data_IF_560254068449
#
_entry.id   IF_560254068449
#
_cell.length_a   1.000
_cell.length_b   1.000
_cell.length_c   1.000
_cell.angle_alpha   90.00
_cell.angle_beta   90.00
_cell.angle_gamma   90.00
#
_symmetry.space_group_name_H-M   'P 1'
#
loop_
_entity.id
_entity.type
_entity.pdbx_description
1 polymer ?
#
# COMPACT_ATOMS: atom_id res chain seq x y z
N UNK A 1 -15.42 12.86 -25.89
CA UNK A 1 -15.21 11.72 -25.83
C UNK A 1 -14.05 11.43 -25.09
N UNK A 2 -13.71 11.52 -23.69
CA UNK A 2 -12.68 11.50 -23.02
C UNK A 2 -12.10 10.29 -22.76
N UNK A 3 -11.39 9.86 -23.15
CA UNK A 3 -10.36 8.44 -23.11
C UNK A 3 -10.03 8.58 -21.36
N UNK A 4 -10.46 8.32 -20.36
CA UNK A 4 -10.06 7.90 -19.37
C UNK A 4 -8.81 7.12 -19.29
N UNK A 5 -8.12 7.55 -19.96
CA UNK A 5 -6.04 6.84 -19.13
C UNK A 5 -6.39 6.66 -17.88
N UNK A 6 -6.71 5.69 -17.72
CA UNK A 6 -6.33 5.23 -16.05
C UNK A 6 -5.02 5.48 -15.83
N UNK A 7 -5.13 6.53 -14.69
CA UNK A 7 -3.93 7.19 -14.55
C UNK A 7 -2.50 5.81 -13.92
N UNK A 8 -1.52 5.53 -14.57
CA UNK A 8 -0.60 4.92 -14.35
C UNK A 8 0.28 5.56 -13.14
N UNK A 9 -0.07 4.12 -12.23
CA UNK A 9 0.94 4.38 -10.60
C UNK A 9 2.22 3.90 -10.88
N UNK A 10 3.08 4.07 -10.06
CA UNK A 10 4.43 3.49 -9.84
C UNK A 10 4.17 1.89 -9.78
N UNK A 11 3.40 1.42 -9.21
CA UNK A 11 3.06 -0.10 -8.92
C UNK A 11 2.91 -0.43 -10.59
N UNK A 12 2.49 -0.27 -11.56
CA UNK A 12 1.97 -0.16 -12.93
C UNK A 12 3.51 -0.82 -13.28
N UNK A 13 4.20 0.28 -13.69
CA UNK A 13 5.79 0.22 -13.84
C UNK A 13 6.22 -0.86 -13.17
N UNK A 14 6.25 -1.30 -11.26
CA UNK A 14 7.01 -2.35 -11.46
C UNK A 14 5.99 -3.57 -11.56
N UNK A 15 4.87 -3.62 -11.83
CA UNK A 15 4.43 -5.10 -12.15
C UNK A 15 4.86 -5.42 -13.65
N UNK A 16 5.05 -4.32 -14.56
CA UNK A 16 5.30 -4.70 -15.95
C UNK A 16 6.92 -4.96 -16.58
N UNK A 17 7.87 -4.72 -15.12
CA UNK A 17 9.00 -5.24 -14.98
C UNK A 17 8.87 -7.14 -14.85
N UNK A 18 7.59 -7.45 -14.57
CA UNK A 18 7.67 -9.37 -14.25
C UNK A 18 6.93 -9.22 -15.39
N UNK A 19 6.48 -8.90 -16.72
CA UNK A 19 5.77 -9.38 -17.47
C UNK A 19 3.86 -9.19 -17.02
N UNK A 20 3.21 -8.67 -16.45
CA UNK A 20 2.26 -8.23 -16.14
C UNK A 20 1.83 -7.22 -17.10
N UNK A 21 2.47 -6.22 -17.90
CA UNK A 21 2.10 -5.51 -18.79
C UNK A 21 1.71 -5.80 -20.07
N UNK A 22 2.64 -7.16 -20.27
CA UNK A 22 2.06 -8.27 -21.02
C UNK A 22 0.65 -8.58 -21.00
N UNK A 23 0.73 -9.19 -20.24
CA UNK A 23 -0.78 -10.15 -19.82
C UNK A 23 -1.67 -8.77 -19.93
N UNK A 24 -1.82 -7.81 -19.42
CA UNK A 24 -2.06 -6.74 -19.60
C UNK A 24 -2.84 -6.59 -21.11
N UNK A 25 -1.88 -6.91 -21.42
CA UNK A 25 -2.59 -6.14 -23.07
C UNK A 25 -3.09 -7.49 -23.86
N UNK A 26 -2.43 -8.46 -23.64
CA UNK A 26 -3.59 -9.98 -24.10
C UNK A 26 -4.47 -10.02 -23.29
N UNK A 27 -5.06 -9.52 -21.93
CA UNK A 27 -6.72 -10.04 -21.61
C UNK A 27 -7.59 -9.35 -21.78
N UNK A 28 -8.71 -9.68 -21.79
CA UNK A 28 -9.92 -8.91 -22.24
C UNK A 28 -10.30 -7.98 -21.33
N UNK A 29 -10.35 -6.91 -21.48
CA UNK A 29 -10.73 -5.58 -19.96
C UNK A 29 -8.99 -5.34 -20.14
N UNK A 30 -9.75 -4.30 -20.34
CA UNK A 30 -8.52 -2.92 -19.69
C UNK A 30 -7.61 -3.11 -18.33
N UNK A 31 -7.71 -4.36 -17.56
CA UNK A 31 -7.51 -4.30 -16.10
C UNK A 31 -5.64 -4.08 -16.23
N UNK A 32 -5.37 -2.88 -15.02
CA UNK A 32 -4.22 -2.51 -14.95
C UNK A 32 -2.79 -4.01 -14.53
N UNK A 33 -1.76 -3.67 -14.63
CA UNK A 33 -0.73 -4.58 -14.25
C UNK A 33 -0.65 -4.57 -13.16
N UNK A 34 -0.97 -3.37 -12.11
CA UNK A 34 -0.84 -3.62 -10.46
C UNK A 34 -1.56 -4.07 -10.13
N UNK A 35 -3.05 -4.94 -10.42
CA UNK A 35 -3.90 -5.55 -10.31
C UNK A 35 -3.66 -6.91 -10.48
N UNK A 36 -3.26 -7.43 -11.76
CA UNK A 36 -2.73 -8.78 -12.78
C UNK A 36 -1.38 -8.92 -11.48
N UNK A 37 -1.27 -8.72 -10.96
CA UNK A 37 0.24 -8.26 -10.19
C UNK A 37 -0.38 -8.81 -8.89
N UNK A 38 -1.31 -7.76 -8.65
CA UNK A 38 -1.83 -8.23 -6.62
C UNK A 38 -2.31 -9.60 -6.95
N UNK A 39 -3.22 -9.70 -7.64
CA UNK A 39 -4.20 -10.75 -7.79
C UNK A 39 -3.33 -12.10 -8.23
N UNK A 40 -2.85 -12.14 -9.11
CA UNK A 40 -2.08 -13.39 -9.47
C UNK A 40 -1.01 -13.88 -8.67
N UNK A 41 -0.30 -12.86 -8.09
CA UNK A 41 1.24 -13.44 -7.07
C UNK A 41 0.26 -13.56 -5.67
N UNK A 42 -0.56 -13.46 -5.72
CA UNK A 42 -1.29 -13.40 -4.31
C UNK A 42 -1.76 -14.97 -4.26
N UNK A 43 -2.75 -15.39 -5.33
CA UNK A 43 -3.61 -16.47 -5.62
C UNK A 43 -2.75 -17.50 -5.61
N UNK A 44 -1.52 -16.73 -6.37
CA UNK A 44 -0.49 -18.22 -6.89
C UNK A 44 0.21 -18.74 -5.90
N UNK A 45 1.25 -17.72 -5.32
CA UNK A 45 2.38 -17.83 -4.79
C UNK A 45 1.69 -18.03 -2.93
N UNK A 46 0.76 -18.25 -2.61
CA UNK A 46 0.01 -18.28 -0.75
C UNK A 46 -0.81 -19.80 -1.18
N UNK A 47 -1.11 -19.79 -2.15
CA UNK A 47 -1.45 -21.52 -2.36
C UNK A 47 -0.60 -22.41 -2.20
N UNK A 48 0.43 -21.67 -3.25
CA UNK A 48 1.67 -23.11 -3.83
C UNK A 48 2.23 -22.97 -2.66
N UNK A 49 2.63 -22.25 -1.94
CA UNK A 49 3.69 -22.09 -0.99
C UNK A 49 3.13 -22.87 0.56
N UNK A 50 2.03 -22.62 0.50
CA UNK A 50 1.19 -23.87 1.66
C UNK A 50 0.98 -25.02 1.18
N UNK A 51 0.87 -25.04 0.33
CA UNK A 51 0.42 -26.77 -0.13
C UNK A 51 2.05 -27.44 0.06
N UNK A 52 2.92 -26.77 -0.07
CA UNK A 52 4.35 -26.97 -0.04
C UNK A 52 4.62 -26.89 1.12
N UNK A 53 4.42 -26.63 2.29
CA UNK A 53 5.04 -26.36 3.53
C UNK A 53 3.89 -27.23 4.08
N UNK A 54 2.90 -27.82 4.02
CA UNK A 54 1.79 -28.58 4.40
C UNK A 54 2.41 -30.27 3.80
N UNK A 55 3.20 -30.38 2.63
CA UNK A 55 3.42 -31.52 2.39
C UNK A 55 4.62 -32.31 2.38
N UNK A 56 5.64 -31.70 2.99
CA UNK A 56 6.73 -31.23 3.58
C UNK A 56 7.37 -31.37 5.50
N UNK A 57 5.52 -31.35 5.53
CA UNK A 57 5.48 -31.53 7.44
C UNK A 57 6.06 -30.26 7.94
N UNK A 58 6.10 -29.09 7.01
CA UNK A 58 6.25 -28.02 7.99
C UNK A 58 5.22 -27.53 8.40
N UNK A 59 5.23 -26.18 9.61
CA UNK A 59 4.01 -25.59 10.05
C UNK A 59 3.37 -24.90 8.75
N UNK A 60 1.95 -24.80 8.95
CA UNK A 60 1.11 -23.98 7.81
C UNK A 60 1.06 -22.84 8.33
N UNK A 61 0.94 -21.41 7.50
CA UNK A 61 0.75 -19.90 8.80
C UNK A 61 -0.89 -20.13 8.86
N UNK A 62 -1.51 -20.48 7.72
CA UNK A 62 -2.98 -20.61 7.73
C UNK A 62 -3.35 -21.93 8.36
N UNK A 63 -2.92 -22.72 9.43
CA UNK A 63 -3.78 -23.58 10.01
C UNK A 63 -3.77 -22.94 11.60
N UNK A 64 -2.58 -22.15 11.49
CA UNK A 64 -2.04 -21.53 13.27
C UNK A 64 -3.07 -19.88 12.95
N UNK A 65 -2.80 -19.44 12.27
CA UNK A 65 -3.63 -18.11 12.01
C UNK A 65 -4.82 -17.95 10.73
N UNK A 66 -5.78 -18.19 10.85
CA UNK A 66 -6.97 -17.98 10.05
C UNK A 66 -6.79 -16.36 9.22
N UNK A 67 -6.28 -15.68 10.41
CA UNK A 67 -6.50 -14.11 9.92
C UNK A 67 -5.71 -13.58 8.37
N UNK A 68 -4.85 -14.90 8.18
CA UNK A 68 -3.54 -14.55 7.62
C UNK A 68 -4.10 -14.82 6.07
N UNK A 69 -5.50 -15.24 5.79
CA UNK A 69 -6.55 -14.94 4.56
C UNK A 69 -6.81 -13.43 4.17
N UNK A 70 -6.75 -12.47 5.84
CA UNK A 70 -7.15 -11.13 5.06
C UNK A 70 -5.89 -10.43 4.21
N UNK A 71 -4.49 -11.28 4.41
CA UNK A 71 -3.77 -10.48 3.45
C UNK A 71 -3.67 -10.12 2.24
N UNK A 72 -3.98 -11.58 1.92
CA UNK A 72 -5.02 -11.54 0.13
C UNK A 72 -5.32 -10.27 -0.18
N UNK A 73 -6.67 -10.33 0.65
CA UNK A 73 -7.82 -9.05 0.92
C UNK A 73 -7.08 -7.93 0.78
N UNK A 74 -6.11 -7.67 1.90
CA UNK A 74 -5.31 -5.78 2.32
C UNK A 74 -5.10 -5.54 1.00
N UNK A 75 -3.81 -6.91 0.54
CA UNK A 75 -3.13 -6.37 -0.63
C UNK A 75 -3.47 -5.72 -1.86
N UNK A 76 -5.11 -6.33 -2.36
CA UNK A 76 -6.05 -6.04 -3.40
C UNK A 76 -6.80 -4.87 -2.84
N UNK A 77 -6.96 -4.51 -1.59
CA UNK A 77 -7.38 -2.86 -0.93
C UNK A 77 -6.48 -2.24 -1.33
N UNK A 78 -5.15 -2.51 -0.93
CA UNK A 78 -4.04 -1.53 -1.47
C UNK A 78 -4.25 -1.16 -2.18
N UNK A 79 -3.86 -1.61 -3.33
CA UNK A 79 -4.04 -1.24 -4.69
C UNK A 79 -5.25 -0.45 -4.86
N UNK A 80 -6.58 -0.99 -4.94
CA UNK A 80 -7.81 -0.20 -5.29
C UNK A 80 -7.86 1.43 -4.61
N UNK A 81 -7.42 1.40 -3.35
CA UNK A 81 -7.35 2.32 -2.49
C UNK A 81 -6.07 3.23 -2.84
N UNK A 82 -5.23 3.16 -3.08
CA UNK A 82 -3.86 3.93 -3.80
C UNK A 82 -4.41 4.90 -5.49
N UNK A 83 -5.07 3.56 -6.15
CA UNK A 83 -5.86 3.92 -7.76
C UNK A 83 -7.14 5.08 -6.95
N UNK A 84 -8.35 4.57 -6.48
CA UNK A 84 -8.98 5.62 -6.07
C UNK A 84 -9.01 6.87 -5.08
N UNK A 85 -7.94 7.00 -4.59
CA UNK A 85 -7.85 8.11 -4.28
C UNK A 85 -6.72 9.09 -5.28
N UNK A 86 -5.76 8.28 -5.84
CA UNK A 86 -5.13 9.10 -6.70
C UNK A 86 -6.07 9.94 -7.63
N UNK A 87 -7.34 9.18 -8.01
CA UNK A 87 -7.87 9.71 -9.02
C UNK A 87 -9.11 10.90 -8.18
N UNK A 88 -9.26 10.55 -6.98
CA UNK A 88 -10.42 11.18 -6.26
C UNK A 88 -9.54 12.60 -5.91
N UNK A 89 -7.84 12.95 -6.07
CA UNK A 89 -7.02 13.49 -5.83
C UNK A 89 -6.55 14.67 -7.40
N UNK A 90 -7.21 13.85 -8.51
CA UNK A 90 -7.47 14.36 -9.65
C UNK A 90 -8.58 15.63 -9.75
N UNK A 91 -9.88 14.54 -9.19
CA UNK A 91 -11.10 14.96 -9.48
C UNK A 91 -10.71 16.61 -8.42
N UNK A 92 -10.67 16.28 -7.51
CA UNK A 92 -9.97 17.28 -6.14
C UNK A 92 -9.56 18.65 -6.75
N UNK A 93 -8.58 17.92 -7.59
CA UNK A 93 -7.84 19.45 -8.11
C UNK A 93 -8.41 20.39 -9.58
N UNK A 94 -9.05 19.50 -9.84
CA UNK A 94 -9.99 20.02 -11.16
C UNK A 94 -10.93 20.82 -10.37
N UNK A 95 -11.65 20.17 -9.92
CA UNK A 95 -12.59 20.87 -8.73
C UNK A 95 -12.08 22.60 -8.46
N UNK A 96 -11.30 22.41 -8.03
CA UNK A 96 -10.52 23.36 -7.44
C UNK A 96 -9.94 24.68 -8.48
N UNK A 97 -10.19 24.44 -9.73
CA UNK A 97 -9.46 24.72 -10.44
C UNK A 97 -8.07 24.99 -10.84
N UNK A 98 -6.78 24.26 -9.94
CA UNK A 98 -5.90 24.65 -10.00
C UNK A 98 -4.93 24.93 -11.35
N UNK A 99 -5.38 24.10 -12.17
CA UNK A 99 -4.72 24.57 -13.42
C UNK A 99 -5.17 25.75 -13.72
N UNK A 100 -6.10 26.41 -13.43
CA UNK A 100 -6.61 27.90 -14.13
C UNK A 100 -6.27 29.01 -13.21
N UNK A 101 -5.36 28.82 -11.94
CA UNK A 101 -5.25 29.51 -10.67
C UNK A 101 -3.77 29.30 -10.07
N UNK A 102 -3.18 28.13 -10.89
CA UNK A 102 -1.51 28.03 -10.15
C UNK A 102 -0.77 28.69 -11.32
N UNK A 103 0.42 29.25 -11.06
CA UNK A 103 1.47 28.97 -12.18
C UNK A 103 2.09 27.73 -12.43
N UNK A 104 2.25 27.22 -11.47
CA UNK A 104 3.04 25.76 -11.23
C UNK A 104 1.87 24.83 -10.82
N UNK A 105 1.03 24.44 -12.30
CA UNK A 105 0.33 23.44 -11.60
C UNK A 105 0.12 21.85 -11.40
N UNK A 106 1.36 21.75 -12.52
CA UNK A 106 1.91 20.45 -12.43
C UNK A 106 2.81 19.91 -11.04
N UNK A 107 3.04 21.08 -10.40
CA UNK A 107 3.99 20.54 -9.07
C UNK A 107 2.56 20.26 -8.33
N UNK A 108 1.11 20.10 -7.99
CA UNK A 108 -0.03 20.37 -7.40
C UNK A 108 -0.65 19.07 -8.23
N UNK A 109 -0.64 18.75 -9.61
CA UNK A 109 -1.13 17.41 -10.19
C UNK A 109 -0.12 16.39 -9.81
N UNK A 110 0.57 16.21 -10.19
CA UNK A 110 1.67 15.48 -9.76
C UNK A 110 1.80 15.17 -8.59
N UNK A 111 1.45 14.50 -7.44
CA UNK A 111 0.73 14.48 -6.42
C UNK A 111 2.14 13.70 -5.60
N UNK A 112 2.47 12.08 -5.98
CA UNK A 112 3.57 11.41 -5.60
C UNK A 112 4.43 11.49 -6.39
N UNK A 113 6.14 11.84 -5.40
CA UNK A 113 7.12 12.31 -5.92
C UNK A 113 7.52 11.13 -6.82
N UNK A 114 8.40 10.74 -7.95
CA UNK A 114 8.57 9.35 -8.68
C UNK A 114 10.09 8.70 -7.26
N UNK A 115 10.65 9.25 -6.56
CA UNK A 115 11.20 8.74 -5.66
C UNK A 115 11.01 7.84 -4.34
N UNK A 116 9.72 8.40 -4.06
CA UNK A 116 9.00 8.21 -2.65
C UNK A 116 8.55 6.78 -2.34
N UNK A 117 7.99 6.12 -3.70
CA UNK A 117 7.77 4.21 -3.26
C UNK A 117 8.97 3.79 -3.07
N UNK A 118 10.03 4.31 -3.93
CA UNK A 118 11.32 3.40 -4.00
C UNK A 118 12.01 4.04 -2.59
N UNK A 119 12.13 4.78 -2.11
CA UNK A 119 12.53 5.02 -0.99
C UNK A 119 11.69 4.41 0.54
N UNK A 120 10.44 4.22 -0.12
CA UNK A 120 9.50 3.32 1.34
C UNK A 120 9.61 1.65 1.04
N UNK A 121 9.83 1.40 -0.16
CA UNK A 121 10.28 -0.03 -0.85
C UNK A 121 11.48 -0.25 0.17
N UNK A 122 12.44 0.62 -0.27
CA UNK A 122 14.07 0.44 0.40
C UNK A 122 13.99 -0.05 2.03
N UNK A 123 13.40 1.36 2.47
CA UNK A 123 12.65 0.87 4.19
C UNK A 123 12.30 0.07 4.32
N UNK A 124 11.33 -0.80 3.57
CA UNK A 124 10.04 -1.98 3.81
C UNK A 124 11.61 -3.31 3.66
N UNK A 125 12.28 -2.92 2.76
CA UNK A 125 13.09 -4.21 2.11
C UNK A 125 13.99 -4.59 3.26
N UNK A 126 14.59 -3.23 3.74
CA UNK A 126 15.94 -3.55 4.60
C UNK A 126 15.33 -3.97 6.02
N UNK A 127 14.10 -3.23 6.49
CA UNK A 127 12.77 -3.44 7.34
C UNK A 127 12.81 -5.55 7.38
N UNK A 128 12.60 -5.87 6.35
CA UNK A 128 12.08 -7.39 6.18
C UNK A 128 13.32 -8.18 6.44
N UNK A 129 14.47 -7.54 5.79
CA UNK A 129 15.76 -8.47 5.56
C UNK A 129 16.85 -8.15 7.35
N UNK A 130 16.65 -7.15 7.98
CA UNK A 130 17.25 -6.77 9.38
C UNK A 130 15.71 -7.82 10.25
N UNK A 131 15.15 -8.12 10.01
CA UNK A 131 14.09 -8.78 11.08
C UNK A 131 14.60 -10.25 10.61
N UNK A 132 14.57 -10.32 9.47
CA UNK A 132 14.92 -11.93 8.99
C UNK A 132 16.15 -12.59 9.47
N UNK A 133 17.28 -11.68 9.53
CA UNK A 133 18.77 -11.87 9.95
C UNK A 133 18.38 -12.13 11.76
N UNK A 134 17.47 -10.99 12.54
CA UNK A 134 17.37 -11.01 13.99
C UNK A 134 16.53 -12.32 14.42
N UNK A 135 15.91 -12.48 13.63
CA UNK A 135 15.32 -14.41 13.87
C UNK A 135 16.61 -15.04 13.67
N UNK A 136 17.03 -15.36 12.46
CA UNK A 136 17.71 -16.09 12.40
C UNK A 136 17.49 -17.15 11.27
N UNK A 137 18.64 -17.27 10.41
CA UNK A 137 17.99 -17.91 9.26
C UNK A 137 17.89 -19.03 9.19
N UNK A 138 18.58 -20.18 10.46
CA UNK A 138 18.54 -21.15 11.00
C UNK A 138 17.10 -21.64 11.62
N UNK A 139 16.68 -20.80 12.26
CA UNK A 139 15.58 -21.07 12.76
C UNK A 139 14.14 -20.86 11.85
N UNK A 140 14.25 -19.97 10.85
CA UNK A 140 13.25 -19.95 9.62
C UNK A 140 13.42 -20.66 8.85
N UNK A 141 14.41 -21.60 8.54
CA UNK A 141 14.62 -22.70 7.98
C UNK A 141 13.96 -24.34 8.86
N UNK A 142 14.20 -24.29 10.18
CA UNK A 142 13.34 -25.24 10.90
C UNK A 142 12.36 -25.25 10.99
N UNK A 143 11.82 -24.34 10.84
CA UNK A 143 10.02 -23.71 11.05
C UNK A 143 9.31 -23.50 9.88
N UNK A 144 10.30 -23.46 8.70
CA UNK A 144 9.43 -23.14 7.85
C UNK A 144 10.22 -23.75 6.14
N UNK A 145 11.18 -24.29 6.57
CA UNK A 145 12.57 -24.60 5.22
C UNK A 145 12.72 -23.53 4.88
N UNK A 146 13.18 -23.97 3.19
CA UNK A 146 13.72 -22.93 2.47
C UNK A 146 12.65 -22.44 1.75
N UNK A 147 11.16 -22.73 1.92
CA UNK A 147 10.41 -21.74 1.50
C UNK A 147 10.02 -20.12 2.43
N UNK A 148 10.15 -21.10 3.51
CA UNK A 148 10.71 -19.32 4.91
C UNK A 148 11.47 -18.68 4.51
N UNK A 149 12.77 -19.38 3.88
CA UNK A 149 13.65 -18.48 4.11
C UNK A 149 13.73 -17.10 2.64
N UNK A 150 13.04 -18.03 1.28
CA UNK A 150 12.60 -17.46 0.12
C UNK A 150 11.89 -16.16 0.40
N UNK A 151 9.97 -16.34 1.05
CA UNK A 151 9.67 -15.44 1.77
C UNK A 151 9.82 -14.75 2.30
N UNK A 152 10.63 -15.08 3.56
CA UNK A 152 11.65 -13.68 4.41
C UNK A 152 12.45 -12.93 3.86
N UNK A 153 13.02 -13.33 2.54
CA UNK A 153 13.80 -12.50 1.40
C UNK A 153 13.50 -11.81 0.17
N UNK A 154 12.50 -12.89 -0.05
CA UNK A 154 11.87 -11.95 -2.30
C UNK A 154 10.69 -11.96 -1.60
N UNK A 155 9.71 -12.68 -1.28
CA UNK A 155 8.26 -12.89 -1.51
C UNK A 155 7.75 -11.34 -0.48
N UNK A 156 7.98 -11.32 0.96
CA UNK A 156 7.46 -10.09 1.61
C UNK A 156 7.74 -8.78 1.27
N UNK A 157 9.06 -8.77 1.20
CA UNK A 157 9.71 -7.58 1.07
C UNK A 157 9.85 -7.05 -0.71
N UNK A 158 10.01 -8.13 -1.50
CA UNK A 158 9.59 -7.84 -3.09
C UNK A 158 8.85 -7.87 -4.24
N UNK A 159 7.75 -9.09 -3.52
CA UNK A 159 6.46 -9.51 -3.84
C UNK A 159 4.93 -8.15 -3.31
N UNK A 160 5.33 -8.20 -2.11
CA UNK A 160 4.38 -7.41 -1.37
C UNK A 160 5.07 -6.30 -0.92
N UNK A 161 6.08 -5.96 -0.64
CA UNK A 161 6.34 -4.78 -0.26
C UNK A 161 6.16 -3.69 -1.04
N UNK A 162 6.27 -3.84 -2.46
CA UNK A 162 6.19 -2.55 -3.27
C UNK A 162 4.75 -1.85 -3.32
N UNK A 163 3.59 -3.67 -3.45
CA UNK A 163 2.35 -3.16 -2.92
C UNK A 163 1.93 -2.28 -1.74
N UNK A 164 2.48 -2.21 -0.63
CA UNK A 164 2.16 -1.82 0.53
C UNK A 164 3.45 0.01 0.58
N UNK A 165 4.46 -0.35 -0.22
CA UNK A 165 4.85 0.53 -0.85
C UNK A 165 3.88 2.25 -1.76
N UNK A 166 3.62 1.68 -2.56
CA UNK A 166 2.55 2.28 -3.86
C UNK A 166 1.26 3.31 -1.96
N UNK A 167 1.02 2.12 -1.75
CA UNK A 167 -0.23 2.71 -1.01
C UNK A 167 0.35 4.02 0.11
N UNK A 168 1.12 3.31 0.83
CA UNK A 168 1.82 4.58 1.82
C UNK A 168 3.02 5.30 1.08
N UNK A 169 2.77 6.04 -0.48
CA UNK A 169 3.83 6.76 -1.09
C UNK A 169 2.19 7.82 -1.16
N UNK A 170 1.20 7.10 -1.48
CA UNK A 170 -0.23 7.89 -1.64
C UNK A 170 -0.77 8.48 -0.79
N UNK A 171 -0.67 7.61 0.33
CA UNK A 171 -1.27 7.96 1.97
C UNK A 171 -0.43 9.81 1.78
N UNK A 172 0.63 9.23 2.05
CA UNK A 172 1.84 10.07 2.85
C UNK A 172 1.98 11.84 1.82
N UNK A 173 1.28 11.17 0.50
CA UNK A 173 1.34 12.48 -0.47
C UNK A 173 0.08 13.40 -0.45
N UNK A 174 -0.95 12.81 0.12
CA UNK A 174 -2.69 13.27 -0.17
C UNK A 174 -2.62 13.90 1.68
N UNK A 175 -1.96 13.39 2.36
CA UNK A 175 -1.83 13.68 3.85
C UNK A 175 -1.04 14.56 4.68
N UNK A 176 0.48 15.11 4.06
CA UNK A 176 1.33 15.91 4.25
C UNK A 176 1.80 16.82 3.02
N UNK A 177 1.98 16.40 1.77
CA UNK A 177 2.77 16.92 1.21
C UNK A 177 1.11 17.84 -0.16
N UNK A 178 0.06 17.09 -0.28
CA UNK A 178 -0.72 18.00 -0.51
C UNK A 178 -0.73 18.94 0.07
N UNK A 179 -1.69 19.35 1.45
CA UNK A 179 -1.56 20.23 2.31
C UNK A 179 -0.61 21.31 2.24
N UNK A 180 0.84 21.22 1.85
CA UNK A 180 2.12 21.88 1.96
C UNK A 180 2.09 22.42 0.90
N UNK A 181 2.11 21.92 -0.25
CA UNK A 181 2.42 22.35 -1.29
C UNK A 181 1.04 23.38 -1.77
N UNK A 182 -0.38 23.21 -1.30
CA UNK A 182 -1.48 23.88 -1.47
C UNK A 182 -1.33 25.53 -0.64
N UNK A 183 -0.68 25.50 0.70
CA UNK A 183 -0.04 26.57 1.21
C UNK A 183 0.82 27.16 1.00
N UNK A 184 2.05 26.61 0.11
CA UNK A 184 3.07 27.00 -0.57
C UNK A 184 2.86 27.64 -2.00
N UNK A 185 1.50 28.09 -2.52
CA UNK A 185 1.31 27.43 -3.98
C UNK A 185 0.35 29.06 -3.82
N UNK A 186 0.28 29.67 -4.89
CA UNK A 186 -0.43 30.98 -5.09
C UNK A 186 -2.02 30.93 -5.13
N UNK A 187 -2.87 29.52 -5.22
CA UNK A 187 -4.17 29.68 -5.28
C UNK A 187 -4.38 29.62 -4.31
N UNK A 188 -4.96 31.05 -4.18
CA UNK A 188 -5.77 31.90 -3.33
C UNK A 188 -7.09 31.09 -2.36
N UNK A 189 -7.65 31.75 -1.64
CA UNK A 189 -9.25 30.92 -1.16
C UNK A 189 -10.10 32.21 -1.53
N UNK A 190 -10.72 30.91 -2.12
CA UNK A 190 -12.06 31.20 -2.68
C UNK A 190 -13.21 31.68 -2.29
N UNK A 191 -12.57 33.03 -2.80
CA UNK A 191 -13.97 33.83 -1.85
C UNK A 191 -15.32 33.92 -2.01
N UNK A 192 -15.72 33.39 -3.43
CA UNK A 192 -16.99 32.97 -3.70
C UNK A 192 -17.80 31.64 -3.22
N UNK A 193 -16.75 30.88 -2.15
CA UNK A 193 -17.04 29.43 -1.76
C UNK A 193 -18.42 29.64 -1.03
N UNK A 194 -19.50 29.12 -1.66
CA UNK A 194 -20.95 29.14 -0.57
C UNK A 194 -21.06 28.15 0.69
N UNK A 195 -19.83 27.37 0.68
CA UNK A 195 -19.54 26.23 2.08
C UNK A 195 -18.72 27.34 3.16
N UNK A 196 -17.92 28.50 2.89
CA UNK A 196 -17.25 29.61 3.38
C UNK A 196 -15.59 29.18 3.81
N UNK A 197 -15.47 27.80 2.99
CA UNK A 197 -14.04 26.70 3.58
C UNK A 197 -12.77 27.34 2.58
N UNK A 198 -13.22 28.54 1.42
CA UNK A 198 -12.08 28.93 1.03
C UNK A 198 -11.94 28.35 -0.48
N UNK A 199 -12.88 26.81 -0.45
CA UNK A 199 -13.11 25.83 -1.62
C UNK A 199 -12.14 24.39 -1.33
N UNK A 200 -11.76 24.92 0.15
CA UNK A 200 -11.07 23.69 0.15
C UNK A 200 -11.81 22.43 0.76
N UNK A 201 -12.93 22.39 1.10
CA UNK A 201 -13.88 21.03 1.28
C UNK A 201 -13.15 19.96 0.28
N UNK A 202 -13.38 19.72 -0.65
CA UNK A 202 -12.96 18.53 -1.34
C UNK A 202 -11.57 18.01 -0.89
N UNK A 203 -10.78 19.13 -0.68
CA UNK A 203 -9.09 17.99 -0.32
C UNK A 203 -9.62 18.02 0.78
N UNK A 204 -10.00 18.52 1.85
CA UNK A 204 -10.77 17.89 3.43
C UNK A 204 -11.01 16.46 3.33
N UNK A 205 -12.48 16.72 2.82
CA UNK A 205 -13.10 15.45 2.22
C UNK A 205 -11.99 14.33 1.95
N UNK A 206 -10.98 14.81 1.37
CA UNK A 206 -10.28 13.40 0.45
C UNK A 206 -9.24 12.83 1.79
N UNK A 207 -8.67 13.69 2.39
CA UNK A 207 -7.83 13.49 3.68
C UNK A 207 -8.78 12.78 4.67
N UNK A 208 -9.84 13.47 4.74
CA UNK A 208 -10.42 11.88 5.52
C UNK A 208 -10.99 10.94 5.42
N UNK A 209 -10.77 10.51 3.85
CA UNK A 209 -11.34 9.46 3.15
C UNK A 209 -10.21 8.46 2.87
N UNK A 210 -9.06 9.21 2.97
CA UNK A 210 -7.46 8.59 3.31
C UNK A 210 -7.07 7.85 4.28
N UNK A 211 -7.45 9.12 5.28
CA UNK A 211 -7.28 7.94 6.69
C UNK A 211 -7.80 7.23 6.83
N UNK A 212 -9.31 6.94 6.23
CA UNK A 212 -10.05 5.90 7.01
C UNK A 212 -9.42 4.64 6.16
N UNK A 213 -8.81 4.42 4.98
CA UNK A 213 -7.86 3.35 4.30
C UNK A 213 -6.86 3.06 5.05
N UNK A 214 -6.21 4.03 5.80
CA UNK A 214 -5.00 3.84 6.55
C UNK A 214 -5.47 3.04 7.83
N UNK A 215 -6.62 3.80 8.74
CA UNK A 215 -7.63 2.56 9.54
C UNK A 215 -7.94 1.56 9.34
N UNK A 216 -8.32 1.24 7.76
CA UNK A 216 -8.69 -0.41 7.59
C UNK A 216 -7.25 -1.02 7.52
N UNK A 217 -6.17 -0.20 7.08
CA UNK A 217 -4.92 -0.77 6.71
C UNK A 217 -4.24 -1.41 8.29
N UNK A 218 -4.20 -1.05 9.15
CA UNK A 218 -4.32 -1.10 10.72
C UNK A 218 -5.10 -1.73 11.38
N UNK A 219 -6.36 -1.99 11.16
CA UNK A 219 -7.00 -3.06 11.93
C UNK A 219 -6.63 -5.01 11.05
N UNK A 220 -6.51 -4.29 9.89
CA UNK A 220 -6.29 -5.69 8.90
C UNK A 220 -4.69 -6.31 9.56
N UNK A 221 -4.13 -5.34 9.62
CA UNK A 221 -2.49 -5.20 10.34
C UNK A 221 -2.60 -5.96 12.10
N UNK A 222 -3.71 -5.86 12.88
CA UNK A 222 -4.14 -5.80 13.87
C UNK A 222 -4.14 -7.16 13.60
N UNK A 223 -5.26 -7.34 12.87
CA UNK A 223 -6.11 -8.68 12.94
C UNK A 223 -5.03 -9.70 12.76
N UNK A 224 -4.30 -10.21 11.72
CA UNK A 224 -3.19 -10.33 10.70
C UNK A 224 -2.16 -10.77 11.94
N UNK A 225 -1.34 -9.98 12.51
CA UNK A 225 -0.57 -10.06 13.22
C UNK A 225 -0.39 -10.72 14.67
N UNK A 226 -1.27 -9.71 15.23
CA UNK A 226 -1.72 -9.81 16.79
C UNK A 226 -2.79 -10.74 17.20
N UNK A 227 -3.68 -11.51 15.95
CA UNK A 227 -4.85 -12.77 15.90
C UNK A 227 -5.32 -12.48 17.33
N UNK A 228 -6.35 -11.95 17.78
CA UNK A 228 -6.27 -11.12 19.11
C UNK A 228 -7.66 -12.49 19.40
N UNK A 229 -8.14 -12.66 18.56
CA UNK A 229 -9.70 -13.45 18.87
C UNK A 229 -8.95 -15.12 18.67
N UNK A 230 -7.72 -15.45 18.99
CA UNK A 230 -7.14 -16.64 19.05
C UNK A 230 -6.98 -16.97 20.21
N UNK A 231 -7.55 -18.25 20.74
CA UNK A 231 -7.22 -19.20 21.98
C UNK A 231 -5.63 -19.51 22.27
N UNK A 232 -5.12 -19.79 21.18
CA UNK A 232 -4.16 -20.21 20.89
C UNK A 232 -2.92 -19.01 21.09
N UNK A 233 -1.91 -18.54 21.61
CA UNK A 233 -1.00 -18.10 21.84
C UNK A 233 0.17 -18.32 21.02
N UNK A 234 0.00 -17.91 19.68
CA UNK A 234 1.39 -18.00 19.19
C UNK A 234 2.41 -17.11 19.42
N UNK A 235 3.79 -17.47 19.31
CA UNK A 235 4.59 -16.80 19.33
C UNK A 235 4.36 -15.03 19.40
N UNK A 236 4.70 -14.61 20.38
CA UNK A 236 4.34 -12.44 20.39
C UNK A 236 5.13 -12.03 19.50
N UNK A 237 4.71 -10.72 19.21
CA UNK A 237 5.06 -10.15 17.97
C UNK A 237 5.74 -9.95 18.26
N UNK A 238 7.32 -9.55 16.96
CA UNK A 238 8.92 -9.27 17.35
C UNK A 238 8.64 -7.89 17.87
N UNK A 239 9.58 -7.26 18.70
CA UNK A 239 9.64 -6.19 19.17
C UNK A 239 9.54 -4.58 17.68
N UNK A 240 10.21 -5.24 17.17
CA UNK A 240 10.12 -4.33 15.55
C UNK A 240 9.30 -4.29 15.27
N UNK A 241 8.27 -5.41 15.03
CA UNK A 241 6.71 -5.30 14.48
C UNK A 241 5.95 -4.06 15.56
N UNK A 242 5.83 -4.39 16.60
CA UNK A 242 5.11 -3.54 17.47
C UNK A 242 6.02 -2.27 17.23
N UNK A 243 7.08 -1.79 17.40
CA UNK A 243 8.07 -0.32 17.04
C UNK A 243 7.12 0.25 15.82
N UNK A 244 6.91 -0.84 14.59
CA UNK A 244 6.93 0.16 13.47
C UNK A 244 4.44 0.04 13.63
N UNK A 245 4.31 -0.94 14.31
CA UNK A 245 3.10 -0.53 14.00
C UNK A 245 2.62 0.71 14.96
N UNK A 246 3.23 0.78 16.37
CA UNK A 246 3.09 1.82 17.10
C UNK A 246 3.62 3.57 16.31
N UNK A 247 4.55 3.41 15.78
CA UNK A 247 4.89 4.50 14.85
C UNK A 247 4.23 4.81 13.63
N UNK A 248 3.30 3.95 12.76
CA UNK A 248 2.41 4.12 12.26
C UNK A 248 1.40 4.89 12.38
N UNK A 249 0.74 4.23 13.81
CA UNK A 249 -0.49 4.79 14.21
C UNK A 249 -0.12 6.06 15.13
N UNK A 250 0.73 6.15 15.70
CA UNK A 250 1.14 7.50 16.00
C UNK A 250 1.12 9.11 14.78
N UNK A 251 1.95 8.42 14.05
CA UNK A 251 1.57 9.31 12.47
C UNK A 251 0.37 9.54 12.17
N UNK A 252 -0.45 8.40 11.80
CA UNK A 252 -1.74 8.56 11.74
C UNK A 252 -2.27 9.41 12.18
N UNK A 253 -2.74 8.98 13.72
CA UNK A 253 -3.11 10.11 14.90
C UNK A 253 -2.74 11.64 14.74
N UNK A 254 -1.72 11.83 14.20
CA UNK A 254 -1.16 13.30 14.09
C UNK A 254 -0.71 14.13 12.98
N UNK A 255 -1.63 13.48 11.91
CA UNK A 255 -2.05 13.97 10.70
C UNK A 255 -3.86 13.64 11.02
#
# INVERSE_FOLDING_TARGET
MSQSQEEDIWLDWYASKFGFGWLSDHLPGEIPPSYLYGIVLTLVIDPVTSVWTYFNGYRTVYLDNPYFLLQPVGLVVSIYASRSLLRAYDDVMESMNVEGRADEPTSLTEIVPNWLPWLILLAGVSFFWINAHRIGFGRIYDDSGAVGIVAALVINPLVWGPIGAQFISVYLSIELRAPYQLVNSEVGIHFFDPERLGGLRPLGELIKQTYYYMVIGLILYVLIIYHPLLETQGPPPTTVANVTFTGIWLVTVAT
#
